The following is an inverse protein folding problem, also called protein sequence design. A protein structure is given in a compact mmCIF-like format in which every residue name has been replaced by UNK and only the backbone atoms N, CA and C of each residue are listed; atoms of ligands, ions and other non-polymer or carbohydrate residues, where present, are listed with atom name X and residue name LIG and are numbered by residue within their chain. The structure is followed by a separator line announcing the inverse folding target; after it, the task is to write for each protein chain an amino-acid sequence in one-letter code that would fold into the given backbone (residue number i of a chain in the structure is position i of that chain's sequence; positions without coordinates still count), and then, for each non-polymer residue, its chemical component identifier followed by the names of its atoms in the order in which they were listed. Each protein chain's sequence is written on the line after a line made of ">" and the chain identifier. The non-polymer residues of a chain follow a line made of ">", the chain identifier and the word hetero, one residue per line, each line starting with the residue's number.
data_IF_511273111574
#
_entry.id   IF_511273111574
#
_cell.length_a   1.000
_cell.length_b   1.000
_cell.length_c   1.000
_cell.angle_alpha   90.00
_cell.angle_beta   90.00
_cell.angle_gamma   90.00
#
_symmetry.space_group_name_H-M   'P 1'
#
loop_
_entity.id
_entity.type
_entity.pdbx_description
1 polymer ?
#
# COMPACT_ATOMS: atom_id res chain seq x y z
N UNK A 1 13.64 15.96 31.08
CA UNK A 1 12.57 15.39 31.11
C UNK A 1 12.09 14.10 30.27
N UNK A 2 10.79 13.42 30.66
CA UNK A 2 10.93 12.13 29.77
C UNK A 2 10.20 12.42 28.63
N UNK A 3 9.67 13.22 28.48
CA UNK A 3 8.72 13.81 27.35
C UNK A 3 9.93 14.43 26.59
N UNK A 4 10.51 14.75 26.64
CA UNK A 4 11.18 15.11 25.62
C UNK A 4 12.28 14.52 25.01
N UNK A 5 12.89 13.22 26.28
CA UNK A 5 13.82 12.33 25.62
C UNK A 5 12.97 11.58 24.62
N UNK A 6 11.53 10.74 24.76
CA UNK A 6 10.96 10.39 24.20
C UNK A 6 10.65 10.91 22.46
N UNK A 7 10.39 12.26 22.78
CA UNK A 7 10.04 13.11 21.29
C UNK A 7 11.61 12.94 20.45
N UNK A 8 12.41 13.10 21.10
CA UNK A 8 13.84 12.91 20.45
C UNK A 8 13.81 11.60 19.61
N UNK A 9 13.90 10.34 20.57
CA UNK A 9 13.82 9.26 20.27
C UNK A 9 12.44 8.94 19.30
N UNK A 10 11.59 9.43 19.28
CA UNK A 10 10.35 9.25 18.07
C UNK A 10 11.01 10.06 16.60
N UNK A 11 11.55 11.13 16.96
CA UNK A 11 11.81 11.55 15.67
C UNK A 11 12.89 11.26 15.11
N UNK A 12 13.65 10.77 16.20
CA UNK A 12 15.04 10.03 15.31
C UNK A 12 14.67 8.68 14.65
N UNK A 13 14.04 8.09 15.25
CA UNK A 13 13.17 6.79 14.63
C UNK A 13 12.48 7.24 13.56
N UNK A 14 11.83 7.79 13.48
CA UNK A 14 11.09 8.33 12.27
C UNK A 14 11.55 8.62 11.49
N UNK A 15 13.28 9.35 11.37
CA UNK A 15 13.96 9.48 10.30
C UNK A 15 14.65 8.19 9.66
N UNK A 16 15.03 7.24 10.83
CA UNK A 16 15.82 6.20 10.58
C UNK A 16 14.74 4.93 9.53
N UNK A 17 13.41 5.20 9.77
CA UNK A 17 12.59 4.59 8.99
C UNK A 17 12.25 5.16 7.63
N UNK A 18 12.30 6.44 7.12
CA UNK A 18 12.27 7.19 6.37
C UNK A 18 13.90 6.45 5.27
N UNK A 19 14.64 6.55 6.21
CA UNK A 19 15.98 6.29 5.14
C UNK A 19 16.13 4.29 4.94
N UNK A 20 15.23 3.58 5.93
CA UNK A 20 15.00 2.15 5.64
C UNK A 20 14.67 2.41 4.12
N UNK A 21 16.15 0.78 3.18
CA UNK A 21 16.06 0.84 2.22
C UNK A 21 14.28 0.15 1.66
N UNK A 22 13.58 -0.43 2.33
CA UNK A 22 12.15 -0.61 1.91
C UNK A 22 11.23 0.35 1.75
N UNK A 23 11.25 1.62 2.85
CA UNK A 23 10.38 2.49 3.11
C UNK A 23 11.13 3.33 1.65
N UNK A 24 12.18 3.28 1.55
CA UNK A 24 12.79 4.48 -0.09
C UNK A 24 12.46 3.93 -1.25
N UNK A 25 12.20 2.43 -1.10
CA UNK A 25 11.88 1.67 -2.37
C UNK A 25 10.26 2.21 -2.32
N UNK A 26 9.53 2.45 -1.51
CA UNK A 26 8.47 2.81 -1.32
C UNK A 26 7.26 3.50 -1.99
N UNK A 27 8.67 4.52 -1.45
CA UNK A 27 8.50 6.22 -1.65
C UNK A 27 8.92 6.65 -3.08
N UNK A 28 9.91 5.86 -4.30
CA UNK A 28 10.56 5.77 -5.25
C UNK A 28 9.33 4.73 -6.55
N UNK A 29 8.88 4.03 -5.93
CA UNK A 29 7.44 3.49 -6.73
C UNK A 29 6.13 4.23 -6.51
N UNK A 30 6.31 4.83 -5.75
CA UNK A 30 4.69 6.02 -5.20
C UNK A 30 5.06 7.01 -6.28
N UNK A 31 6.52 7.92 -6.36
CA UNK A 31 6.69 9.05 -7.12
C UNK A 31 6.64 8.27 -8.59
N UNK A 32 6.89 7.57 -9.02
CA UNK A 32 7.21 6.76 -10.16
C UNK A 32 5.70 6.86 -11.07
N UNK A 33 5.15 6.41 -9.89
CA UNK A 33 3.62 5.82 -10.47
C UNK A 33 3.07 7.32 -10.59
N UNK A 34 3.02 8.28 -9.46
CA UNK A 34 2.63 9.71 -9.86
C UNK A 34 2.96 10.29 -10.97
N UNK A 35 3.88 9.96 -11.40
CA UNK A 35 4.83 11.02 -12.60
C UNK A 35 4.32 9.73 -14.11
N UNK A 36 3.55 8.74 -14.29
CA UNK A 36 3.24 7.83 -14.56
C UNK A 36 1.99 7.84 -15.35
N UNK A 37 1.54 8.64 -16.52
CA UNK A 37 0.26 8.81 -16.93
C UNK A 37 -0.64 7.54 -17.49
N UNK A 38 0.08 6.80 -17.84
CA UNK A 38 -0.17 5.64 -19.07
C UNK A 38 -0.54 4.45 -17.09
N UNK A 39 -0.31 4.44 -16.26
CA UNK A 39 -0.25 3.61 -14.88
C UNK A 39 -1.03 3.74 -14.39
N UNK A 40 -1.37 5.38 -14.21
CA UNK A 40 -2.45 6.11 -13.81
C UNK A 40 -3.62 5.57 -14.64
N UNK A 41 -3.84 5.62 -15.82
CA UNK A 41 -4.98 5.52 -16.43
C UNK A 41 -5.21 4.19 -16.45
N UNK A 42 -4.22 3.18 -16.27
CA UNK A 42 -4.52 1.69 -16.23
C UNK A 42 -5.93 1.55 -14.62
N UNK A 43 -5.07 1.91 -13.73
CA UNK A 43 -5.57 1.83 -12.47
C UNK A 43 -7.01 2.33 -12.22
N UNK A 44 -7.23 4.14 -12.94
CA UNK A 44 -8.45 4.97 -12.93
C UNK A 44 -9.54 3.94 -14.24
N UNK A 45 -8.92 2.81 -14.94
CA UNK A 45 -9.77 2.25 -15.84
C UNK A 45 -10.37 0.54 -15.12
N UNK A 46 -9.55 0.36 -14.73
CA UNK A 46 -10.00 -0.80 -13.57
C UNK A 46 -10.90 -0.53 -12.34
N UNK A 47 -10.45 0.80 -11.58
CA UNK A 47 -11.25 1.29 -10.75
C UNK A 47 -12.66 0.96 -11.39
N UNK A 48 -12.58 1.97 -12.57
CA UNK A 48 -14.47 2.18 -12.72
C UNK A 48 -15.20 1.21 -13.35
N UNK A 49 -14.14 -0.34 -14.13
CA UNK A 49 -14.65 -1.55 -13.92
C UNK A 49 -15.25 -2.33 -12.98
N UNK A 50 -14.50 -2.06 -11.98
CA UNK A 50 -14.81 -2.80 -10.84
C UNK A 50 -16.19 -2.21 -9.82
N UNK A 51 -16.18 -0.46 -10.07
CA UNK A 51 -17.17 0.16 -9.45
C UNK A 51 -18.57 -0.59 -10.06
N UNK A 52 -18.22 -0.32 -11.60
CA UNK A 52 -19.61 -1.07 -12.12
C UNK A 52 -19.96 -2.02 -12.01
N UNK A 53 -19.23 -3.42 -11.65
CA UNK A 53 -19.26 -4.41 -11.18
C UNK A 53 -20.31 -4.92 -10.28
N UNK A 54 -19.71 -4.11 -9.14
CA UNK A 54 -19.86 -3.56 -7.87
C UNK A 54 -21.77 -3.43 -7.92
N UNK A 55 -21.82 -2.70 -8.57
CA UNK A 55 -23.27 -1.60 -8.93
C UNK A 55 -24.06 -2.23 -9.61
N UNK A 56 -23.92 -3.39 -10.48
CA UNK A 56 -24.39 -4.61 -10.49
C UNK A 56 -25.06 -6.07 -9.98
N UNK A 57 -23.88 -6.25 -9.11
CA UNK A 57 -24.08 -7.02 -8.04
C UNK A 57 -25.19 -6.50 -7.13
N UNK A 58 -24.85 -5.27 -6.61
CA UNK A 58 -25.69 -4.64 -5.69
C UNK A 58 -27.83 -4.74 -6.33
N UNK A 59 -27.48 -4.44 -7.54
CA UNK A 59 -28.88 -4.19 -8.61
C UNK A 59 -29.28 -5.78 -8.72
N UNK A 60 -28.64 -6.67 -8.29
CA UNK A 60 -29.10 -8.16 -8.73
C UNK A 60 -28.92 -8.76 -9.88
N UNK A 61 -28.36 -7.80 -10.53
CA UNK A 61 -27.52 -7.74 -12.00
C UNK A 61 -27.02 -8.96 -12.06
N UNK A 62 -26.58 -9.54 -12.91
CA UNK A 62 -25.20 -10.42 -13.39
C UNK A 62 -24.24 -9.64 -14.43
N UNK A 63 -23.01 -10.04 -14.43
CA UNK A 63 -22.42 -8.93 -15.30
C UNK A 63 -22.49 -9.61 -16.68
N UNK A 64 -22.26 -9.29 -18.05
CA UNK A 64 -22.64 -9.81 -19.06
C UNK A 64 -21.07 -10.56 -19.29
N UNK A 65 -20.74 -11.34 -20.46
CA UNK A 65 -19.41 -12.00 -20.49
C UNK A 65 -18.41 -11.18 -21.58
N UNK A 66 -19.01 -9.83 -21.65
CA UNK A 66 -18.22 -8.94 -22.57
C UNK A 66 -17.60 -7.97 -21.33
N UNK A 67 -18.66 -7.81 -20.56
CA UNK A 67 -17.92 -6.91 -19.07
C UNK A 67 -17.04 -7.54 -18.39
N UNK A 68 -17.04 -8.87 -18.26
CA UNK A 68 -15.72 -9.61 -17.24
C UNK A 68 -14.84 -9.62 -18.02
N UNK A 69 -15.14 -10.40 -19.82
CA UNK A 69 -13.61 -10.12 -20.42
C UNK A 69 -12.90 -8.95 -20.35
N UNK A 70 -13.55 -7.36 -20.83
CA UNK A 70 -12.94 -6.66 -20.29
C UNK A 70 -12.01 -6.01 -18.73
N UNK A 71 -12.79 -6.66 -17.97
CA UNK A 71 -12.24 -6.40 -16.80
C UNK A 71 -10.80 -7.20 -16.89
N UNK A 72 -11.31 -7.93 -17.15
CA UNK A 72 -9.67 -9.09 -17.40
C UNK A 72 -8.85 -8.43 -18.16
N UNK A 73 -9.26 -7.88 -19.35
CA UNK A 73 -8.50 -7.20 -20.09
C UNK A 73 -7.34 -6.34 -19.31
N UNK A 74 -8.35 -5.80 -18.33
CA UNK A 74 -7.76 -4.51 -17.73
C UNK A 74 -6.60 -4.90 -16.47
N UNK A 75 -7.04 -5.81 -16.09
CA UNK A 75 -5.97 -6.53 -15.29
C UNK A 75 -5.33 -6.88 -15.52
N UNK A 76 -5.06 -7.61 -16.75
CA UNK A 76 -3.79 -8.11 -17.58
C UNK A 76 -2.57 -6.91 -17.60
N UNK A 77 -3.66 -5.99 -18.53
CA UNK A 77 -2.60 -4.56 -18.97
C UNK A 77 -2.32 -4.27 -17.48
N UNK A 78 -2.89 -4.11 -16.35
CA UNK A 78 -2.49 -4.05 -15.52
C UNK A 78 -1.17 -4.35 -14.06
N UNK A 79 -1.36 -5.24 -14.81
CA UNK A 79 -0.24 -6.84 -14.11
C UNK A 79 0.67 -6.83 -14.55
N UNK A 80 0.97 -6.20 -16.54
CA UNK A 80 1.60 -5.96 -17.39
C UNK A 80 2.78 -4.90 -17.36
N UNK A 81 2.27 -4.04 -16.25
CA UNK A 81 2.58 -2.45 -16.03
C UNK A 81 3.50 -2.64 -15.18
N UNK A 82 4.85 -2.08 -15.72
CA UNK A 82 6.00 -2.20 -14.53
C UNK A 82 5.99 -1.78 -13.09
N UNK A 83 5.65 -0.26 -13.41
CA UNK A 83 5.62 0.63 -12.75
C UNK A 83 4.44 0.67 -10.91
N UNK A 84 3.17 -0.07 -11.76
CA UNK A 84 2.61 -0.25 -11.16
C UNK A 84 2.60 -1.61 -10.31
N UNK A 85 3.51 -2.64 -10.47
CA UNK A 85 3.99 -4.01 -9.95
C UNK A 85 4.99 -3.46 -9.06
N UNK A 86 5.94 -2.50 -9.44
CA UNK A 86 6.74 -2.21 -8.39
C UNK A 86 6.15 -1.86 -7.31
N UNK A 87 5.24 -0.89 -7.47
CA UNK A 87 4.27 -0.10 -6.01
C UNK A 87 3.79 -0.90 -5.67
N UNK A 88 3.21 -2.19 -5.66
CA UNK A 88 2.24 -3.07 -5.00
C UNK A 88 3.70 -3.72 -4.59
N UNK A 89 4.67 -4.39 -4.70
CA UNK A 89 5.31 -5.30 -4.42
C UNK A 89 6.14 -4.30 -3.23
N UNK A 90 6.22 -2.66 -3.57
CA UNK A 90 6.75 -1.61 -2.54
C UNK A 90 5.78 -1.58 -1.61
N UNK A 91 4.71 -1.54 -2.15
CA UNK A 91 3.59 -1.71 -0.69
C UNK A 91 3.94 -3.23 0.17
N UNK A 92 3.57 -4.04 -0.64
CA UNK A 92 3.91 -5.13 0.29
C UNK A 92 5.18 -5.51 1.18
N UNK A 93 6.17 -4.87 0.68
CA UNK A 93 7.09 -4.73 1.38
C UNK A 93 7.19 -3.88 2.91
N UNK A 94 6.84 -2.97 2.93
CA UNK A 94 6.62 -2.28 3.58
C UNK A 94 5.24 -2.89 4.79
N UNK A 95 4.30 -3.75 4.26
CA UNK A 95 3.32 -3.89 4.95
C UNK A 95 4.15 -5.25 5.87
N UNK A 96 5.04 -5.88 5.12
CA UNK A 96 5.67 -6.97 6.22
C UNK A 96 6.66 -6.46 7.27
N UNK A 97 7.12 -5.18 6.90
CA UNK A 97 8.41 -4.76 7.69
C UNK A 97 7.75 -3.80 8.58
N UNK A 98 6.61 -3.15 8.39
CA UNK A 98 6.35 -2.47 9.42
C UNK A 98 6.00 -3.69 11.00
N UNK A 99 5.00 -4.57 11.39
CA UNK A 99 5.21 -5.64 12.39
C UNK A 99 6.69 -6.18 12.60
N UNK A 100 7.71 -5.53 12.03
CA UNK A 100 9.22 -6.43 12.76
C UNK A 100 9.95 -5.56 13.16
N UNK A 101 9.39 -4.27 12.75
CA UNK A 101 9.85 -2.65 13.35
C UNK A 101 9.36 -2.47 14.79
N UNK A 102 8.12 -3.01 14.95
CA UNK A 102 7.15 -2.80 16.12
C UNK A 102 7.53 -3.86 16.92
N UNK A 103 7.48 -5.14 16.37
CA UNK A 103 8.40 -6.16 17.28
C UNK A 103 9.83 -5.82 17.84
N UNK A 104 10.57 -5.19 17.42
CA UNK A 104 12.14 -4.79 17.53
C UNK A 104 12.11 -3.53 18.53
N UNK A 105 10.73 -2.36 18.52
CA UNK A 105 10.84 -1.34 19.54
C UNK A 105 10.14 -2.14 20.52
N UNK A 106 9.27 -2.77 20.42
CA UNK A 106 8.81 -3.50 21.66
C UNK A 106 9.79 -3.77 22.68
N UNK A 107 10.86 -4.79 22.28
CA UNK A 107 11.73 -5.63 22.62
C UNK A 107 12.29 -4.26 23.24
N UNK A 108 12.73 -3.31 22.22
CA UNK A 108 13.90 -2.68 23.08
C UNK A 108 13.63 -1.79 24.03
N UNK A 109 12.28 -1.37 23.82
CA UNK A 109 11.40 -0.06 24.91
C UNK A 109 10.50 -1.25 26.25
N UNK A 110 10.78 -2.48 26.24
CA UNK A 110 10.03 -3.26 27.36
C UNK A 110 8.90 -3.51 27.50
N UNK A 111 8.04 -3.22 26.29
CA UNK A 111 6.56 -2.82 26.20
C UNK A 111 6.00 -3.31 24.96
N UNK A 112 5.47 -4.00 25.00
CA UNK A 112 4.21 -4.79 23.58
C UNK A 112 3.56 -3.58 23.14
N UNK A 113 4.61 -2.79 22.32
CA UNK A 113 4.13 -1.49 21.07
C UNK A 113 3.38 -1.84 20.22
N UNK A 114 3.35 -3.32 19.90
CA UNK A 114 1.65 -3.86 18.93
C UNK A 114 1.04 -3.28 19.64
N UNK A 115 0.55 -4.05 21.10
CA UNK A 115 -0.87 -4.17 21.45
C UNK A 115 -1.16 -2.79 21.81
N UNK A 116 -0.47 -1.66 21.50
CA UNK A 116 -1.19 -0.28 21.73
C UNK A 116 -1.34 0.18 20.64
N UNK A 117 -0.94 -0.62 19.61
CA UNK A 117 -1.70 -0.06 18.13
C UNK A 117 -2.83 -0.25 17.86
N UNK A 118 -4.25 0.48 17.63
CA UNK A 118 -5.66 0.16 17.52
C UNK A 118 -4.82 -0.45 16.17
N UNK A 119 -6.79 -1.69 16.33
CA UNK A 119 -6.43 -2.89 15.55
C UNK A 119 -6.89 -2.13 14.02
N UNK A 120 -6.12 -1.94 13.41
CA UNK A 120 -6.03 -1.69 11.96
C UNK A 120 -7.18 -2.66 11.19
N UNK A 121 -7.98 -2.30 10.54
CA UNK A 121 -9.55 -3.14 9.35
C UNK A 121 -8.79 -3.44 8.33
#
# INVERSE_FOLDING_TARGET
>A
MLSTTLHEAAVAFGLALRQAPVVAAFRASADALEHDPIAQGLLEDLRTRQLELNRLQQSGLTASPQQLASLRLCQDAVRANSTIMAYLRATNDVKAFLPTVATQVSATLGVDYASLMPASC
#
